data_IF_313682915245
#
_entry.id   IF_313682915245
#
_cell.length_a   1.000
_cell.length_b   1.000
_cell.length_c   1.000
_cell.angle_alpha   90.00
_cell.angle_beta   90.00
_cell.angle_gamma   90.00
#
_symmetry.space_group_name_H-M   'P 1'
#
loop_
_entity.id
_entity.type
_entity.pdbx_description
1 polymer ?
#
# COMPACT_ATOMS: atom_id res chain seq x y z
N UNK A 1 -9.61 -78.88 -13.27
CA UNK A 1 -10.47 -77.91 -14.15
C UNK A 1 -11.26 -76.70 -13.24
N UNK A 2 -10.59 -75.72 -12.60
CA UNK A 2 -11.27 -74.46 -12.64
C UNK A 2 -10.19 -73.29 -12.32
N UNK A 3 -10.68 -72.56 -13.64
CA UNK A 3 -9.45 -71.34 -13.09
C UNK A 3 -10.11 -70.21 -12.80
N UNK A 4 -9.87 -69.72 -11.53
CA UNK A 4 -9.72 -68.56 -10.73
C UNK A 4 -9.12 -67.83 -11.06
N UNK A 5 -9.88 -66.52 -12.10
CA UNK A 5 -8.92 -65.45 -12.57
C UNK A 5 -8.78 -64.49 -11.66
N UNK A 6 -7.80 -63.96 -10.66
CA UNK A 6 -7.53 -62.78 -9.58
C UNK A 6 -7.83 -61.55 -10.47
N UNK A 7 -8.75 -60.59 -10.33
CA UNK A 7 -8.65 -59.72 -11.05
C UNK A 7 -7.45 -58.25 -9.72
N UNK A 8 -6.87 -58.18 -10.08
CA UNK A 8 -5.83 -57.11 -9.23
C UNK A 8 -6.64 -55.74 -9.73
N UNK A 9 -7.70 -54.86 -8.72
CA UNK A 9 -7.73 -53.74 -9.01
C UNK A 9 -6.97 -52.86 -8.78
N UNK A 10 -5.84 -52.10 -9.48
CA UNK A 10 -5.52 -50.91 -8.76
C UNK A 10 -6.07 -49.59 -9.02
N UNK A 11 -6.15 -49.17 -7.58
CA UNK A 11 -6.66 -48.11 -7.34
C UNK A 11 -5.63 -47.13 -7.62
N UNK A 12 -5.75 -46.84 -8.72
CA UNK A 12 -4.76 -45.82 -8.78
C UNK A 12 -5.86 -44.34 -8.00
N UNK A 13 -5.08 -43.56 -7.20
CA UNK A 13 -5.45 -42.48 -6.14
C UNK A 13 -4.82 -41.25 -7.20
N UNK A 14 -5.69 -41.06 -7.68
CA UNK A 14 -4.85 -39.54 -8.30
C UNK A 14 -5.16 -38.31 -7.60
N UNK A 15 -3.91 -37.88 -6.69
CA UNK A 15 -3.96 -36.79 -6.11
C UNK A 15 -3.67 -35.45 -6.97
N UNK A 16 -4.86 -35.55 -6.86
CA UNK A 16 -5.18 -33.36 -7.94
C UNK A 16 -4.34 -32.56 -6.53
N UNK A 17 -2.98 -32.20 -6.83
CA UNK A 17 -2.52 -31.32 -6.45
C UNK A 17 -2.98 -29.88 -6.93
N UNK A 18 -4.32 -29.72 -6.08
CA UNK A 18 -4.75 -28.17 -6.37
C UNK A 18 -3.57 -26.68 -6.34
N UNK A 19 -2.88 -26.76 -7.28
CA UNK A 19 -2.15 -25.28 -7.40
C UNK A 19 -3.47 -24.14 -7.22
N UNK A 20 -3.48 -23.90 -5.67
CA UNK A 20 -4.06 -22.68 -5.59
C UNK A 20 -3.03 -21.46 -6.14
N UNK A 21 -3.09 -21.05 -7.93
CA UNK A 21 -2.43 -20.22 -7.98
C UNK A 21 -3.11 -19.14 -7.46
N UNK A 22 -2.46 -18.56 -6.10
CA UNK A 22 -3.08 -17.31 -5.81
C UNK A 22 -2.94 -16.05 -6.69
N UNK A 23 -3.83 -15.46 -7.18
CA UNK A 23 -4.30 -14.08 -8.07
C UNK A 23 -4.11 -13.21 -6.91
N UNK A 24 -2.80 -13.25 -7.01
CA UNK A 24 -2.53 -11.49 -5.76
C UNK A 24 -3.83 -10.42 -6.10
N UNK A 25 -4.80 -10.96 -5.22
CA UNK A 25 -5.32 -9.42 -5.23
C UNK A 25 -4.95 -8.15 -5.32
N UNK A 26 -5.85 -7.44 -5.82
CA UNK A 26 -4.96 -5.98 -5.33
C UNK A 26 -6.47 -5.18 -4.62
N UNK A 27 -6.16 -4.85 -3.76
CA UNK A 27 -6.81 -3.41 -3.28
C UNK A 27 -6.74 -1.95 -3.09
N UNK A 28 -7.52 -1.09 -2.96
CA UNK A 28 -7.64 -0.03 -3.15
C UNK A 28 -8.10 0.42 -1.60
N UNK A 29 -7.13 1.52 -1.30
CA UNK A 29 -6.73 1.62 0.21
C UNK A 29 -7.29 3.16 0.33
N UNK A 30 -8.53 3.85 1.28
CA UNK A 30 -8.79 5.17 1.50
C UNK A 30 -8.44 5.16 2.86
N UNK A 31 -8.76 6.74 3.46
CA UNK A 31 -8.08 7.12 4.59
C UNK A 31 -8.26 8.12 5.13
N UNK A 32 -7.73 8.47 6.20
CA UNK A 32 -7.44 9.35 7.03
C UNK A 32 -6.00 9.83 7.49
N UNK A 33 -5.04 10.49 7.29
CA UNK A 33 -3.72 10.59 7.77
C UNK A 33 -3.93 11.45 9.43
N UNK A 34 -3.49 11.70 10.50
CA UNK A 34 -3.24 12.20 11.59
C UNK A 34 -2.10 11.66 12.02
N UNK A 35 -1.46 12.96 12.51
CA UNK A 35 0.11 12.87 13.90
C UNK A 35 -1.03 13.74 15.02
N UNK A 36 -0.66 13.19 15.90
CA UNK A 36 -1.20 13.28 17.32
C UNK A 36 -2.30 14.19 17.64
N UNK A 37 -3.36 13.48 16.93
CA UNK A 37 -4.67 13.95 16.59
C UNK A 37 -4.87 15.25 15.41
N UNK A 38 -3.57 15.47 15.01
CA UNK A 38 -3.96 16.56 13.46
C UNK A 38 -3.80 16.11 12.50
N UNK A 39 -4.87 16.76 11.54
CA UNK A 39 -5.18 16.09 10.49
C UNK A 39 -3.91 17.05 9.45
N UNK A 40 -2.97 15.88 9.01
CA UNK A 40 -2.20 16.24 8.01
C UNK A 40 -2.80 16.74 6.90
N UNK A 41 -2.40 17.80 6.50
CA UNK A 41 -2.94 18.40 4.76
C UNK A 41 -1.76 18.69 3.60
N UNK A 42 -0.93 17.53 4.29
CA UNK A 42 0.01 17.82 3.26
C UNK A 42 1.17 16.78 2.96
N UNK A 43 1.05 15.91 1.98
CA UNK A 43 2.29 15.26 2.12
C UNK A 43 2.09 13.45 1.17
N UNK A 44 2.82 12.53 1.47
CA UNK A 44 2.48 11.66 0.23
C UNK A 44 2.48 10.21 1.29
N UNK A 45 1.34 9.12 1.15
CA UNK A 45 1.22 7.66 1.49
C UNK A 45 1.46 6.89 0.65
N UNK A 46 2.84 6.28 1.51
CA UNK A 46 3.61 5.25 0.59
C UNK A 46 3.07 3.62 0.86
N UNK A 47 2.79 2.49 0.19
CA UNK A 47 1.92 1.38 0.77
C UNK A 47 3.25 0.47 0.34
N UNK A 48 3.81 -0.62 0.94
CA UNK A 48 4.71 -1.61 0.02
C UNK A 48 3.58 -2.68 0.22
N UNK A 49 3.21 -3.57 -0.55
CA UNK A 49 1.99 -4.38 -0.32
C UNK A 49 3.51 -6.18 -0.56
N UNK A 50 2.40 -6.82 -0.36
CA UNK A 50 3.03 -8.03 0.11
C UNK A 50 3.93 -8.76 -1.27
N UNK A 51 3.45 -8.46 -2.29
CA UNK A 51 4.29 -8.78 -3.49
C UNK A 51 5.35 -7.01 -3.64
N UNK A 52 6.10 -6.55 -2.09
CA UNK A 52 7.05 -5.61 -2.41
C UNK A 52 6.97 -4.47 -3.12
N UNK A 53 5.95 -4.26 -3.96
CA UNK A 53 5.65 -3.40 -4.69
C UNK A 53 5.30 -2.01 -3.94
N UNK A 54 5.57 -0.92 -4.28
CA UNK A 54 5.54 0.44 -3.53
C UNK A 54 4.63 1.04 -4.54
N UNK A 55 3.48 1.29 -3.83
CA UNK A 55 1.97 2.37 -4.74
C UNK A 55 2.10 3.54 -3.39
N UNK A 56 1.87 4.40 -4.14
CA UNK A 56 1.58 5.81 -3.07
C UNK A 56 0.43 6.55 -3.57
N UNK A 57 -0.12 7.08 -2.95
CA UNK A 57 -1.30 8.08 -3.19
C UNK A 57 -0.79 9.63 -1.89
N UNK A 58 -1.68 10.65 -2.54
CA UNK A 58 -1.00 12.33 -2.06
C UNK A 58 -1.82 12.45 -0.83
N UNK A 59 -1.84 13.10 -0.16
CA UNK A 59 -2.33 13.70 1.28
C UNK A 59 -3.32 14.87 0.66
N UNK A 60 -4.83 15.18 0.52
CA UNK A 60 -5.20 15.85 0.90
C UNK A 60 -5.17 16.99 1.88
N UNK A 61 -5.74 18.28 1.45
CA UNK A 61 -5.81 19.14 2.71
C UNK A 61 -6.56 18.99 3.69
N UNK A 62 -7.74 18.29 3.34
CA UNK A 62 -8.59 17.58 4.82
C UNK A 62 -7.91 16.44 5.07
N UNK A 63 -6.79 15.88 4.60
CA UNK A 63 -5.80 15.27 5.46
C UNK A 63 -6.34 13.70 5.02
N UNK A 64 -7.35 13.44 4.17
CA UNK A 64 -7.77 12.37 2.59
C UNK A 64 -6.33 11.41 2.16
N UNK A 65 -6.44 10.53 1.70
CA UNK A 65 -5.88 9.68 1.21
C UNK A 65 -6.52 8.67 0.13
N UNK A 66 -6.02 8.41 -1.23
CA UNK A 66 -6.21 6.94 -2.04
C UNK A 66 -5.11 6.53 -2.22
N UNK A 67 -4.88 5.28 -1.89
CA UNK A 67 -4.04 4.86 -2.88
C UNK A 67 -4.41 3.45 -3.64
N UNK A 68 -4.40 3.22 -4.81
CA UNK A 68 -5.03 2.18 -5.74
C UNK A 68 -3.68 1.02 -6.25
N UNK A 69 -4.49 -0.24 -5.96
CA UNK A 69 -4.00 -1.45 -6.62
C UNK A 69 -2.55 -1.82 -5.79
N UNK A 70 -2.66 -1.64 -4.48
CA UNK A 70 -2.19 -2.44 -3.39
C UNK A 70 -2.20 -3.86 -3.22
N UNK A 71 -1.18 -4.60 -3.13
CA UNK A 71 -1.17 -6.27 -3.33
C UNK A 71 -1.99 -6.62 -1.96
N UNK A 72 -2.83 -7.43 -2.25
CA UNK A 72 -3.47 -8.02 -0.70
C UNK A 72 -2.37 -8.85 0.25
N UNK A 73 -2.50 -8.74 1.65
CA UNK A 73 -2.07 -9.02 2.20
C UNK A 73 -1.75 -7.83 3.20
N UNK A 74 -0.68 -8.60 4.36
CA UNK A 74 0.39 -7.53 4.87
C UNK A 74 1.23 -6.25 4.12
N UNK A 75 1.07 -5.08 4.58
CA UNK A 75 1.88 -4.24 3.73
C UNK A 75 1.93 -3.04 4.99
N UNK A 76 3.18 -2.51 4.78
CA UNK A 76 4.14 -1.62 5.13
C UNK A 76 3.51 -0.51 4.53
N UNK A 77 3.76 0.62 5.91
CA UNK A 77 3.26 1.88 5.29
C UNK A 77 4.07 2.81 6.00
N UNK A 78 4.56 3.67 4.76
CA UNK A 78 5.36 5.42 5.28
C UNK A 78 4.41 6.28 4.83
N UNK A 79 4.57 7.27 5.74
CA UNK A 79 4.22 8.93 5.43
C UNK A 79 4.95 9.77 5.39
N UNK A 80 4.96 10.15 4.09
CA UNK A 80 6.44 11.51 3.93
C UNK A 80 5.14 12.82 4.36
N UNK A 81 5.92 13.64 4.86
CA UNK A 81 5.04 15.44 4.75
C UNK A 81 6.33 16.41 4.69
N UNK A 82 6.79 16.73 3.32
CA UNK A 82 8.33 17.42 3.26
C UNK A 82 7.26 18.89 3.34
N UNK A 83 7.52 19.89 3.64
CA UNK A 83 7.15 20.87 3.65
C UNK A 83 7.70 22.03 2.03
N UNK A 84 5.80 21.86 1.59
CA UNK A 84 5.96 22.47 0.79
C UNK A 84 6.39 23.84 -0.05
N UNK A 85 6.42 24.63 1.09
CA UNK A 85 7.12 26.14 1.21
C UNK A 85 8.33 25.82 0.91
N UNK A 86 9.29 24.89 1.59
CA UNK A 86 10.61 24.79 1.40
C UNK A 86 11.56 24.83 0.09
N UNK A 87 12.96 24.78 0.04
CA UNK A 87 13.65 24.80 -0.55
C UNK A 87 14.09 23.48 -2.04
N UNK A 88 13.71 22.52 -0.74
CA UNK A 88 14.20 21.30 -1.23
C UNK A 88 12.56 20.68 -2.05
N UNK A 89 11.41 21.33 -2.00
CA UNK A 89 10.52 20.89 -2.44
C UNK A 89 10.56 21.36 -4.02
N UNK A 90 10.97 20.19 -5.04
CA UNK A 90 11.18 20.93 -6.22
C UNK A 90 10.23 19.87 -7.08
N UNK A 91 9.02 20.83 -7.45
CA UNK A 91 8.11 20.17 -8.83
C UNK A 91 8.91 20.06 -9.99
N UNK A 92 8.45 18.42 -10.30
CA UNK A 92 8.96 17.72 -11.54
C UNK A 92 8.33 18.90 -12.88
N UNK A 93 9.24 19.59 -13.36
CA UNK A 93 8.87 20.06 -14.64
C UNK A 93 9.42 19.73 -16.00
N UNK A 94 8.78 19.72 -16.99
CA UNK A 94 9.48 19.05 -18.16
C UNK A 94 10.68 20.24 -18.42
N UNK A 95 11.53 20.09 -19.52
CA UNK A 95 12.43 20.91 -20.21
C UNK A 95 11.74 22.16 -20.39
N UNK A 96 11.70 23.33 -20.54
CA UNK A 96 11.27 24.50 -21.08
C UNK A 96 9.85 25.05 -20.80
N UNK A 97 9.44 24.05 -19.80
CA UNK A 97 7.69 24.25 -19.02
C UNK A 97 8.77 24.83 -17.86
N UNK A 98 7.70 26.36 -17.31
CA UNK A 98 7.98 27.04 -16.00
C UNK A 98 7.00 26.34 -14.83
N UNK A 99 7.96 26.21 -13.85
CA UNK A 99 7.67 24.90 -12.49
C UNK A 99 5.78 25.91 -11.93
N UNK A 100 5.13 25.01 -11.71
CA UNK A 100 3.81 25.72 -11.13
C UNK A 100 3.83 26.39 -10.10
N UNK A 101 3.31 27.14 -9.26
CA UNK A 101 3.64 28.12 -7.86
C UNK A 101 3.42 26.85 -7.25
N UNK A 102 4.72 27.29 -6.03
CA UNK A 102 4.19 26.34 -5.09
C UNK A 102 3.13 26.33 -3.82
N UNK A 103 3.46 25.05 -3.78
CA UNK A 103 1.55 25.13 -2.93
C UNK A 103 2.10 25.72 -1.80
N UNK A 104 0.80 26.13 -1.17
CA UNK A 104 1.13 27.46 0.29
C UNK A 104 0.97 26.04 1.17
N UNK A 105 1.96 26.41 2.25
CA UNK A 105 1.94 25.56 3.99
C UNK A 105 1.20 25.54 4.39
N UNK A 106 -0.29 26.17 4.28
CA UNK A 106 -1.00 26.40 5.25
C UNK A 106 -1.19 25.38 6.12
N UNK A 107 -1.56 25.37 7.23
CA UNK A 107 -1.83 24.07 8.33
C UNK A 107 -0.53 23.20 8.38
N UNK A 108 0.41 23.03 7.34
CA UNK A 108 2.06 22.00 7.66
C UNK A 108 1.90 22.42 9.06
N UNK A 109 2.95 21.14 9.10
CA UNK A 109 3.83 20.90 10.65
C UNK A 109 4.31 19.47 10.27
N UNK A 110 5.89 19.83 10.67
CA UNK A 110 6.60 18.76 10.21
C UNK A 110 6.09 17.51 11.32
N UNK A 111 6.66 16.00 10.72
CA UNK A 111 6.30 14.80 11.38
C UNK A 111 7.55 14.13 11.64
N UNK A 112 7.96 13.13 12.55
CA UNK A 112 8.98 12.47 12.88
C UNK A 112 9.61 11.81 11.37
N UNK A 113 10.85 11.64 10.71
CA UNK A 113 11.52 11.25 9.88
C UNK A 113 11.17 9.32 10.03
N UNK A 114 11.12 8.77 10.97
CA UNK A 114 10.65 7.26 11.16
C UNK A 114 9.80 6.90 10.17
N UNK A 115 8.74 7.78 9.70
CA UNK A 115 7.41 7.71 8.82
C UNK A 115 7.67 7.61 7.49
N UNK A 116 8.86 8.57 6.93
CA UNK A 116 9.54 8.54 6.20
C UNK A 116 9.62 6.88 4.78
N UNK A 117 10.37 5.85 6.01
CA UNK A 117 10.28 4.70 4.98
C UNK A 117 9.29 3.22 5.62
N UNK A 118 8.56 2.39 5.08
CA UNK A 118 8.42 1.22 5.21
C UNK A 118 8.25 0.66 6.38
N UNK A 119 9.85 0.54 6.34
CA UNK A 119 10.81 -0.32 7.44
C UNK A 119 11.15 0.31 8.76
N UNK A 120 10.77 1.65 8.89
CA UNK A 120 11.32 2.42 9.82
C UNK A 120 9.45 3.08 10.77
N UNK A 121 8.93 2.89 9.99
CA UNK A 121 7.87 3.45 10.49
C UNK A 121 6.74 3.03 11.56
N UNK A 122 6.77 1.57 11.12
CA UNK A 122 6.40 0.25 12.41
C UNK A 122 4.75 0.00 11.78
N UNK A 123 4.56 0.95 11.10
CA UNK A 123 2.73 0.90 10.22
C UNK A 123 3.00 -0.40 9.50
N UNK A 124 1.91 -1.27 9.84
CA UNK A 124 1.66 -2.67 8.78
C UNK A 124 0.07 -2.54 8.97
N UNK A 125 -0.62 -2.96 8.33
CA UNK A 125 -1.89 -2.97 7.68
C UNK A 125 -2.20 -4.35 7.12
N UNK A 126 -3.19 -5.29 6.94
CA UNK A 126 -3.66 -6.02 6.23
C UNK A 126 -4.44 -5.34 5.08
N UNK A 127 -4.14 -5.70 3.81
CA UNK A 127 -5.13 -5.30 2.63
C UNK A 127 -5.93 -6.37 2.30
N UNK A 128 -7.17 -6.28 1.55
CA UNK A 128 -7.99 -6.79 1.26
C UNK A 128 -8.58 -6.67 -0.20
N UNK A 129 -8.69 -7.54 -0.84
CA UNK A 129 -9.37 -7.44 -2.50
C UNK A 129 -10.42 -6.30 -2.72
N UNK A 130 -10.55 -5.20 -3.22
CA UNK A 130 -11.39 -4.02 -3.43
C UNK A 130 -10.83 -3.22 -2.94
N UNK A 131 -12.00 -1.95 -2.24
CA UNK A 131 -11.97 -1.42 -1.35
C UNK A 131 -11.40 -1.67 0.14
N UNK A 132 -10.71 -0.95 0.51
CA UNK A 132 -10.11 -0.69 1.66
C UNK A 132 -10.22 0.56 2.36
N UNK A 133 -10.64 1.25 3.65
CA UNK A 133 -10.63 1.99 4.66
C UNK A 133 -9.60 1.93 6.09
N UNK A 134 -8.54 2.92 5.81
CA UNK A 134 -7.77 2.41 6.76
C UNK A 134 -7.60 4.43 6.95
N UNK A 135 -7.76 4.21 8.22
CA UNK A 135 -7.28 5.53 8.73
C UNK A 135 -5.68 5.32 9.60
N UNK A 136 -4.63 6.27 9.32
CA UNK A 136 -3.28 6.28 9.75
C UNK A 136 -2.81 7.26 10.82
N UNK A 137 -2.91 6.29 11.96
CA UNK A 137 -2.54 7.72 13.34
C UNK A 137 -1.33 7.15 13.48
N UNK A 138 0.11 8.81 13.50
CA UNK A 138 0.92 8.83 13.64
C UNK A 138 0.78 9.56 15.15
N UNK A 139 2.23 8.80 15.99
CA UNK A 139 2.47 8.96 17.14
C UNK A 139 4.10 9.48 17.29
#
# INVERSE_FOLDING_TARGET
MSTTRSTCRALVAAALLTLAAGCGGRGDVAGKVTYQGKTLVWGTVQFEGSDGALVQGNINPDGSYLVRGVATGQAKVAVSSINPASSDFQPRVAPGQQAPPRPEAKGWFPIPGKYDTPYQSGLTYLIKSGPNTIDIQLE
#
